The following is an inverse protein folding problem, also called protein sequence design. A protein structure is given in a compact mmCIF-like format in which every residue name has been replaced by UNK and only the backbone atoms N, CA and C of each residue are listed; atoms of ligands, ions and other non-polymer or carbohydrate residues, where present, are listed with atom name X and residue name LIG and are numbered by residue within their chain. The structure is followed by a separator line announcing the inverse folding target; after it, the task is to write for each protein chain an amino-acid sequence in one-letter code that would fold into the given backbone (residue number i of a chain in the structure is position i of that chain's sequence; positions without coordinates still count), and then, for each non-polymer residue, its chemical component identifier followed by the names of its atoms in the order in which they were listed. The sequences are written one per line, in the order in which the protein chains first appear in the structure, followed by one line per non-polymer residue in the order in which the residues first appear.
data_IF_865469705014
#
_entry.id   IF_865469705014
#
_cell.length_a   1.000
_cell.length_b   1.000
_cell.length_c   1.000
_cell.angle_alpha   90.00
_cell.angle_beta   90.00
_cell.angle_gamma   90.00
#
_symmetry.space_group_name_H-M   'P 1'
#
loop_
_entity.id
_entity.type
_entity.pdbx_description
1 polymer ?
#
# COMPACT_ATOMS: atom_id res chain seq x y z
N UNK A 1 19.37 -15.51 -1.71
CA UNK A 1 18.95 -14.49 -0.96
C UNK A 1 18.14 -13.37 -1.78
N UNK A 2 17.69 -13.38 -2.69
CA UNK A 2 16.65 -12.66 -3.03
C UNK A 2 15.50 -12.73 -2.37
N UNK A 3 14.64 -13.66 -2.38
CA UNK A 3 13.33 -13.89 -1.80
C UNK A 3 12.99 -13.29 0.27
N UNK A 4 14.55 -13.40 0.74
CA UNK A 4 14.10 -12.87 2.20
C UNK A 4 13.97 -11.59 1.92
N UNK A 5 15.11 -10.62 0.84
CA UNK A 5 14.90 -9.24 0.97
C UNK A 5 13.44 -8.79 0.32
N UNK A 6 12.58 -9.40 -0.78
CA UNK A 6 11.43 -9.00 -1.14
C UNK A 6 10.26 -9.09 0.57
N UNK A 7 10.58 -10.54 0.71
CA UNK A 7 9.53 -10.87 1.66
C UNK A 7 9.81 -9.82 3.32
N UNK A 8 10.64 -9.01 3.29
CA UNK A 8 10.84 -8.33 4.50
C UNK A 8 10.96 -6.99 4.05
N UNK A 9 10.65 -6.49 2.63
CA UNK A 9 9.86 -5.24 2.51
C UNK A 9 8.22 -5.75 2.64
N UNK A 10 7.93 -4.30 3.21
CA UNK A 10 6.21 -3.83 3.77
C UNK A 10 5.45 -3.73 2.39
N UNK A 11 4.27 -4.07 1.74
CA UNK A 11 3.96 -3.98 0.63
C UNK A 11 2.98 -2.75 0.93
N UNK A 12 3.80 -1.90 0.27
CA UNK A 12 3.36 -0.10 0.42
C UNK A 12 2.37 0.21 -0.96
N UNK A 13 1.36 0.87 -0.55
CA UNK A 13 0.20 1.34 -1.57
C UNK A 13 1.32 1.99 -2.55
N UNK A 14 0.78 1.88 -4.01
CA UNK A 14 0.94 2.47 -5.05
C UNK A 14 0.57 4.48 -4.92
N UNK A 15 2.24 4.29 -4.73
CA UNK A 15 2.06 6.08 -4.76
C UNK A 15 1.09 6.97 -5.84
N UNK A 16 0.47 7.97 -5.58
CA UNK A 16 -0.20 8.79 -6.49
C UNK A 16 0.76 10.16 -7.31
N UNK A 17 1.66 9.91 -7.94
CA UNK A 17 2.98 10.93 -8.52
C UNK A 17 2.35 12.03 -9.43
N UNK A 18 0.99 11.32 -9.90
CA UNK A 18 0.76 12.55 -11.24
C UNK A 18 -0.35 12.88 -10.67
N UNK A 19 -0.92 14.14 -11.67
CA UNK A 19 -2.23 14.60 -11.48
C UNK A 19 -3.18 13.39 -11.98
N UNK A 20 -2.75 12.71 -13.01
CA UNK A 20 -3.77 11.87 -13.82
C UNK A 20 -3.70 10.81 -13.33
N UNK A 21 -3.11 10.12 -12.65
CA UNK A 21 -2.77 8.71 -11.79
C UNK A 21 -4.16 9.03 -10.42
N UNK A 22 -3.64 10.29 -10.01
CA UNK A 22 -4.62 10.94 -9.24
C UNK A 22 -6.66 10.93 -9.55
N UNK A 23 -6.94 11.44 -10.63
CA UNK A 23 -7.76 11.43 -11.37
C UNK A 23 -8.30 9.88 -11.71
N UNK A 24 -7.29 9.40 -11.92
CA UNK A 24 -7.74 7.89 -12.01
C UNK A 24 -8.23 7.02 -10.31
N UNK A 25 -7.04 7.38 -9.25
CA UNK A 25 -7.19 7.38 -8.30
C UNK A 25 -9.07 7.46 -7.51
N UNK A 26 -9.22 8.56 -7.88
CA UNK A 26 -10.86 9.59 -7.46
C UNK A 26 -11.74 8.79 -8.81
N UNK A 27 -11.91 8.51 -9.28
CA UNK A 27 -12.70 7.55 -10.13
C UNK A 27 -12.77 6.67 -9.74
N UNK A 28 -11.97 5.71 -9.27
CA UNK A 28 -11.62 3.72 -9.62
C UNK A 28 -11.78 3.25 -8.09
N UNK A 29 -10.88 4.15 -7.26
CA UNK A 29 -10.42 4.24 -5.90
C UNK A 29 -10.93 4.30 -4.89
N UNK A 30 -11.90 5.27 -5.05
CA UNK A 30 -12.68 5.86 -4.18
C UNK A 30 -12.34 7.42 -3.32
N UNK A 31 -10.63 7.56 -4.04
CA UNK A 31 -10.20 8.98 -3.32
C UNK A 31 -10.69 10.13 -3.51
N UNK A 32 -10.68 10.78 -2.07
CA UNK A 32 -11.42 12.23 -2.03
C UNK A 32 -10.36 13.13 -2.11
N UNK A 33 -10.58 13.85 -2.73
CA UNK A 33 -9.49 15.32 -2.78
C UNK A 33 -9.47 16.76 -2.11
N UNK A 34 -8.99 16.92 -1.10
CA UNK A 34 -9.26 17.82 -0.50
C UNK A 34 -8.23 18.81 -0.48
N UNK A 35 -8.39 20.24 -0.56
CA UNK A 35 -7.75 21.39 -0.55
C UNK A 35 -8.11 22.14 0.69
N UNK A 36 -6.95 23.59 0.56
CA UNK A 36 -7.33 24.38 1.81
C UNK A 36 -8.48 25.59 1.32
N UNK A 37 -9.26 25.99 1.85
CA UNK A 37 -10.33 27.22 2.08
C UNK A 37 -9.81 28.58 1.27
N UNK A 38 -9.91 28.79 -0.01
CA UNK A 38 -9.25 30.28 -0.12
C UNK A 38 -8.00 30.42 -0.53
N UNK A 39 -7.31 29.15 -0.86
CA UNK A 39 -6.12 28.91 -1.49
C UNK A 39 -6.03 29.16 -3.04
N UNK A 40 -4.76 29.24 -3.38
CA UNK A 40 -4.13 29.19 -4.90
C UNK A 40 -4.87 27.69 -4.94
N UNK A 41 -4.20 26.65 -4.46
CA UNK A 41 -4.59 25.84 -5.25
C UNK A 41 -6.28 25.37 -5.74
N UNK A 42 -6.71 26.15 -5.07
CA UNK A 42 -8.44 26.12 -4.97
C UNK A 42 -9.02 26.59 -6.26
N UNK A 43 -8.28 27.72 -6.38
CA UNK A 43 -8.56 28.74 -7.42
C UNK A 43 -8.00 27.85 -9.07
N UNK A 44 -6.88 27.49 -8.82
CA UNK A 44 -6.19 26.66 -9.87
C UNK A 44 -7.13 25.82 -10.04
N UNK A 45 -7.64 24.72 -9.76
CA UNK A 45 -8.63 23.58 -9.56
C UNK A 45 -9.80 24.39 -10.43
N UNK A 46 -10.56 25.30 -9.93
CA UNK A 46 -12.03 25.99 -9.89
C UNK A 46 -11.55 26.58 -11.60
N UNK A 47 -10.88 27.25 -11.96
CA UNK A 47 -10.50 27.94 -12.79
C UNK A 47 -9.65 26.70 -13.76
N UNK A 48 -9.05 25.99 -13.55
CA UNK A 48 -8.32 25.30 -14.34
C UNK A 48 -9.32 24.44 -15.53
N UNK A 49 -8.48 24.08 -16.93
CA UNK A 49 -8.83 23.19 -17.79
C UNK A 49 -8.59 22.15 -17.59
N UNK A 50 -8.42 21.30 -18.58
CA UNK A 50 -8.06 19.56 -18.66
C UNK A 50 -7.67 19.20 -17.64
N UNK A 51 -7.25 18.33 -17.12
CA UNK A 51 -6.79 17.79 -15.99
C UNK A 51 -7.29 18.70 -14.61
N UNK A 52 -7.30 19.65 -14.33
CA UNK A 52 -7.67 20.30 -12.84
C UNK A 52 -8.84 20.80 -13.07
N UNK A 53 -9.77 20.63 -14.44
CA UNK A 53 -11.19 21.00 -14.25
C UNK A 53 -12.14 19.56 -14.48
N UNK A 54 -11.27 18.49 -14.44
CA UNK A 54 -12.12 17.17 -14.41
C UNK A 54 -11.60 17.07 -12.67
N UNK A 55 -10.77 17.01 -12.20
CA UNK A 55 -10.37 16.77 -10.79
C UNK A 55 -11.68 17.90 -10.00
N UNK A 56 -11.90 19.25 -10.33
CA UNK A 56 -12.64 20.03 -9.95
C UNK A 56 -14.15 19.47 -9.76
N UNK A 57 -14.34 18.78 -10.86
CA UNK A 57 -15.54 18.53 -11.00
C UNK A 57 -15.87 16.93 -10.25
N UNK A 58 -14.94 16.33 -10.01
CA UNK A 58 -14.78 15.03 -9.26
C UNK A 58 -14.84 15.21 -8.05
N UNK A 59 -13.83 16.17 -7.02
CA UNK A 59 -14.14 17.18 -5.82
C UNK A 59 -15.36 17.52 -5.66
N UNK A 60 -16.06 18.22 -6.55
CA UNK A 60 -17.69 18.52 -6.06
C UNK A 60 -18.66 17.24 -5.78
N UNK A 61 -18.41 16.76 -6.20
CA UNK A 61 -19.57 15.00 -6.10
C UNK A 61 -18.87 14.75 -4.39
N UNK A 62 -17.73 14.77 -3.87
CA UNK A 62 -17.26 14.67 -3.10
C UNK A 62 -17.57 15.05 -1.76
N UNK A 63 -18.10 14.40 -0.60
CA UNK A 63 -19.19 15.30 1.02
C UNK A 63 -17.70 16.47 1.68
N UNK A 64 -16.25 16.16 1.59
CA UNK A 64 -15.33 16.91 1.96
C UNK A 64 -14.93 17.39 1.55
N UNK A 65 -15.08 18.48 0.74
CA UNK A 65 -14.02 19.04 -0.79
C UNK A 65 -13.18 20.17 0.08
N UNK A 66 -13.14 21.10 1.20
CA UNK A 66 -12.45 22.18 1.48
C UNK A 66 -11.79 21.94 3.25
N UNK A 67 -10.85 22.11 3.44
CA UNK A 67 -10.21 22.14 4.89
C UNK A 67 -9.89 23.40 4.63
N UNK A 68 -9.87 23.77 6.07
CA UNK A 68 -9.50 25.25 7.06
C UNK A 68 -8.25 25.75 7.19
N UNK A 69 -7.40 24.63 6.96
CA UNK A 69 -5.61 24.59 6.47
C UNK A 69 -5.63 23.76 6.10
N UNK A 70 -3.82 23.69 5.19
CA UNK A 70 -3.46 22.71 5.12
C UNK A 70 -2.81 21.45 5.53
N UNK A 71 -2.54 22.05 7.22
CA UNK A 71 -1.97 20.63 8.62
C UNK A 71 -3.57 19.90 8.67
N UNK A 72 -4.94 20.93 8.77
CA UNK A 72 -6.09 19.50 9.12
C UNK A 72 -6.32 19.01 7.86
N UNK A 73 -5.70 19.17 6.65
CA UNK A 73 -5.70 18.08 5.42
C UNK A 73 -4.87 17.17 5.58
N UNK A 74 -3.75 17.58 6.37
CA UNK A 74 -2.51 16.41 6.05
C UNK A 74 -3.11 15.63 7.20
N UNK A 75 -3.95 16.09 8.76
CA UNK A 75 -3.67 14.99 9.57
C UNK A 75 -4.96 14.32 9.10
N UNK A 76 -6.07 14.94 8.12
CA UNK A 76 -6.93 13.99 7.55
C UNK A 76 -6.65 12.56 6.66
N UNK A 77 -5.50 12.96 6.11
CA UNK A 77 -4.66 11.98 5.39
C UNK A 77 -4.00 10.91 6.43
N UNK A 78 -3.77 10.94 7.26
CA UNK A 78 -3.12 9.94 8.73
C UNK A 78 -4.56 9.50 9.25
N UNK A 79 -5.56 9.75 8.99
CA UNK A 79 -7.00 9.45 9.58
C UNK A 79 -7.82 8.69 8.59
N UNK A 80 -7.79 8.75 7.33
CA UNK A 80 -7.94 8.12 6.68
C UNK A 80 -7.19 7.53 5.12
N UNK A 81 -7.72 6.66 4.71
CA UNK A 81 -6.95 5.75 3.64
C UNK A 81 -6.76 6.78 2.26
N UNK A 82 -7.52 6.73 1.79
CA UNK A 82 -8.25 6.80 0.27
C UNK A 82 -8.79 8.39 0.53
N UNK A 83 -7.54 9.77 1.16
CA UNK A 83 -7.53 10.97 1.07
C UNK A 83 -6.38 11.57 0.33
N UNK A 84 -6.57 12.66 -0.90
CA UNK A 84 -5.32 13.42 -1.01
C UNK A 84 -5.54 14.70 -0.69
N UNK A 85 -4.46 15.34 -0.29
CA UNK A 85 -4.11 16.56 0.02
C UNK A 85 -3.50 17.52 -1.47
N UNK A 86 -3.94 18.52 -1.80
CA UNK A 86 -3.47 19.83 -2.77
C UNK A 86 -2.89 20.74 -2.27
N UNK A 87 -1.94 20.85 -2.29
CA UNK A 87 -1.45 22.40 -1.19
C UNK A 87 -0.20 23.38 -1.59
N UNK A 88 0.48 23.83 -1.43
CA UNK A 88 1.70 24.36 -1.32
C UNK A 88 2.57 23.27 -1.14
N UNK A 89 4.24 23.14 -1.88
CA UNK A 89 5.00 21.95 -1.76
C UNK A 89 5.85 22.21 -0.29
N UNK A 90 6.28 23.29 -0.17
CA UNK A 90 6.95 23.59 1.24
C UNK A 90 6.02 23.50 2.31
N UNK A 91 4.92 23.78 2.07
CA UNK A 91 4.02 23.78 3.46
C UNK A 91 3.72 22.26 3.54
N UNK A 92 3.39 21.70 2.42
CA UNK A 92 3.24 20.06 2.57
C UNK A 92 4.72 19.41 3.19
N UNK A 93 5.87 19.81 2.27
CA UNK A 93 7.00 19.22 2.88
C UNK A 93 7.63 19.30 4.45
N UNK A 94 7.16 20.15 4.88
CA UNK A 94 7.15 21.12 6.31
C UNK A 94 6.21 19.54 7.23
N UNK A 95 4.95 19.83 6.80
CA UNK A 95 3.94 18.99 7.59
C UNK A 95 4.12 17.61 7.50
N UNK A 96 4.61 16.72 6.15
CA UNK A 96 4.93 15.87 6.66
C UNK A 96 5.93 14.96 7.08
N UNK A 97 7.68 15.85 6.73
CA UNK A 97 8.73 15.97 7.76
C UNK A 97 7.67 15.63 9.37
N UNK A 98 7.32 17.06 9.56
CA UNK A 98 6.83 17.22 11.31
C UNK A 98 5.88 16.04 11.75
N UNK A 99 5.05 15.58 10.68
CA UNK A 99 3.94 14.54 11.34
C UNK A 99 4.24 12.96 11.08
N UNK A 100 5.68 12.74 10.73
CA UNK A 100 6.64 11.64 10.12
C UNK A 100 6.46 11.24 8.67
N UNK A 101 7.44 11.39 7.73
CA UNK A 101 7.26 11.66 6.47
C UNK A 101 7.00 10.19 5.87
N UNK A 102 7.40 9.11 6.72
CA UNK A 102 7.24 7.52 6.34
C UNK A 102 5.35 7.15 6.37
N UNK A 103 4.57 8.08 6.57
CA UNK A 103 3.15 8.01 6.25
C UNK A 103 2.31 8.37 5.54
N UNK A 104 3.65 9.44 4.39
CA UNK A 104 3.28 10.33 3.56
C UNK A 104 3.54 9.49 2.27
N UNK A 105 3.05 10.09 0.93
CA UNK A 105 3.76 10.28 -0.34
C UNK A 105 3.37 11.03 -0.89
N UNK A 106 4.65 12.13 -1.19
CA UNK A 106 4.59 13.40 -1.94
C UNK A 106 4.77 13.49 -3.34
N UNK A 107 3.61 13.77 -4.02
CA UNK A 107 3.72 13.76 -5.38
C UNK A 107 4.36 14.89 -6.25
N UNK A 108 4.78 14.49 -7.10
CA UNK A 108 6.13 15.19 -8.25
C UNK A 108 5.19 16.84 -8.22
N UNK A 109 6.46 17.80 -8.54
CA UNK A 109 5.94 18.93 -8.30
C UNK A 109 4.88 19.38 -9.69
N UNK A 110 3.66 19.74 -9.27
CA UNK A 110 2.84 19.40 -10.40
C UNK A 110 2.74 21.14 -11.36
N UNK A 111 3.50 22.29 -10.62
CA UNK A 111 4.08 23.37 -11.24
C UNK A 111 4.74 24.34 -10.41
N UNK A 112 5.07 25.45 -10.68
CA UNK A 112 6.31 26.40 -10.19
C UNK A 112 5.25 27.54 -9.71
N UNK A 113 5.22 28.08 -8.15
CA UNK A 113 4.60 29.51 -8.33
C UNK A 113 5.64 29.66 -7.18
N UNK A 114 6.12 31.07 -6.93
CA UNK A 114 7.31 32.21 -5.74
C UNK A 114 6.14 32.33 -4.79
N UNK A 115 7.07 32.28 -3.69
CA UNK A 115 6.23 33.07 -2.57
C UNK A 115 7.14 34.35 -2.87
N UNK A 116 6.13 35.85 -2.45
CA UNK A 116 6.53 36.92 -2.88
C UNK A 116 5.63 37.55 -1.92
N UNK A 117 6.40 38.73 -1.44
CA UNK A 117 5.96 40.08 -0.54
C UNK A 117 4.90 40.93 -1.00
N UNK A 118 3.81 40.94 -0.56
CA UNK A 118 2.94 41.52 -1.04
C UNK A 118 3.18 43.35 -0.74
N UNK A 119 3.08 43.92 -1.62
CA UNK A 119 2.98 45.67 -1.11
C UNK A 119 2.13 46.22 -1.85
N UNK A 120 1.56 47.61 -1.93
CA UNK A 120 0.89 48.42 -1.57
C UNK A 120 1.38 49.30 -3.21
N UNK A 121 0.40 49.26 -4.26
CA UNK A 121 0.86 49.88 -5.31
C UNK A 121 0.95 51.36 -5.00
N UNK A 122 2.24 52.18 -5.46
CA UNK A 122 2.66 53.17 -5.65
C UNK A 122 3.57 52.98 -3.89
N UNK A 123 4.28 52.10 -3.57
CA UNK A 123 5.13 51.90 -2.51
C UNK A 123 6.30 51.98 -2.33
N UNK A 124 7.04 53.80 -1.61
CA UNK A 124 8.03 54.22 -1.97
C UNK A 124 9.21 53.52 -1.71
N UNK A 125 8.93 52.41 -1.15
CA UNK A 125 9.58 51.24 -0.51
C UNK A 125 10.24 50.04 -1.28
N UNK A 126 9.69 49.84 -2.14
CA UNK A 126 9.60 48.98 -3.43
C UNK A 126 11.14 48.48 -3.69
N UNK A 127 11.84 49.66 -4.12
CA UNK A 127 13.23 49.15 -4.39
C UNK A 127 13.84 48.85 -3.35
N UNK A 128 14.02 49.84 -2.10
CA UNK A 128 14.97 49.47 -1.28
C UNK A 128 14.78 47.71 -0.72
N UNK A 129 13.62 47.20 -0.89
CA UNK A 129 12.60 46.23 -0.17
C UNK A 129 13.24 44.95 -1.31
N UNK A 130 13.65 45.47 -2.21
CA UNK A 130 13.90 44.26 -3.37
C UNK A 130 15.32 44.18 -3.18
N UNK A 131 16.16 44.86 -3.02
CA UNK A 131 17.70 45.12 -2.86
C UNK A 131 17.93 44.27 -1.51
N UNK A 132 17.37 44.34 -0.44
CA UNK A 132 17.02 43.86 0.78
C UNK A 132 17.14 42.42 0.58
N UNK A 133 15.95 42.24 0.20
CA UNK A 133 15.85 40.66 -0.21
C UNK A 133 16.75 40.03 -0.71
N UNK A 134 17.32 40.53 -2.26
CA UNK A 134 18.44 40.03 -2.63
C UNK A 134 19.68 40.20 -1.88
N UNK A 135 19.96 40.69 -1.21
CA UNK A 135 20.91 40.43 -0.03
C UNK A 135 20.90 39.63 0.31
N UNK A 136 20.41 39.41 1.41
CA UNK A 136 19.53 37.96 2.42
C UNK A 136 19.79 37.40 1.36
N UNK A 137 19.54 36.51 0.14
CA UNK A 137 19.58 35.97 -0.46
C UNK A 137 20.89 35.47 -1.01
N UNK A 138 21.62 35.94 -1.73
CA UNK A 138 22.81 36.44 -1.48
C UNK A 138 23.80 35.73 -0.56
N UNK A 139 23.74 36.33 0.57
CA UNK A 139 24.33 36.06 1.83
C UNK A 139 24.55 34.90 2.43
N UNK A 140 23.13 33.86 1.76
CA UNK A 140 22.71 32.48 2.50
C UNK A 140 22.09 32.63 3.66
N UNK A 141 21.40 33.73 4.10
CA UNK A 141 20.47 33.82 5.28
C UNK A 141 19.46 33.31 4.86
N UNK A 142 18.75 33.45 4.01
CA UNK A 142 17.29 32.89 4.07
C UNK A 142 17.88 31.06 3.83
N UNK A 143 18.07 30.81 3.20
CA UNK A 143 18.76 28.93 3.71
C UNK A 143 19.49 29.03 4.62
N UNK A 144 19.79 29.56 5.35
CA UNK A 144 20.25 29.52 7.01
C UNK A 144 19.02 29.16 7.79
N UNK A 145 17.99 30.40 7.82
CA UNK A 145 16.50 30.36 8.22
C UNK A 145 15.71 29.26 8.12
N UNK A 146 15.63 29.13 7.00
CA UNK A 146 14.57 27.55 5.91
C UNK A 146 15.38 26.29 6.74
N UNK A 147 16.85 25.84 6.93
CA UNK A 147 17.73 25.17 7.28
C UNK A 147 17.21 24.67 8.69
N UNK A 148 17.45 25.89 9.71
CA UNK A 148 17.40 26.31 11.05
C UNK A 148 15.66 25.67 11.46
N UNK A 149 14.88 26.23 10.44
CA UNK A 149 13.34 26.07 10.68
C UNK A 149 13.18 24.31 10.79
N UNK A 150 13.95 23.84 9.65
CA UNK A 150 13.83 22.53 9.71
C UNK A 150 14.31 21.46 10.82
N UNK A 151 15.51 22.46 10.76
CA UNK A 151 16.43 21.36 12.61
C UNK A 151 15.54 21.54 13.44
N UNK A 152 14.46 22.79 14.02
CA UNK A 152 13.82 22.99 15.23
C UNK A 152 12.46 21.90 15.17
N UNK A 153 12.06 20.95 14.07
CA UNK A 153 11.30 19.76 13.72
C UNK A 153 11.28 18.83 14.93
N UNK A 154 10.32 18.33 15.72
CA UNK A 154 11.25 17.22 16.77
C UNK A 154 11.41 15.94 16.24
N UNK A 155 12.68 15.28 17.22
CA UNK A 155 13.38 14.27 16.45
C UNK A 155 12.67 13.16 16.37
N UNK A 156 11.62 13.08 16.98
CA UNK A 156 10.31 11.78 16.76
C UNK A 156 9.95 11.93 15.13
N UNK A 157 9.49 13.01 14.69
CA UNK A 157 9.35 13.21 13.38
C UNK A 157 10.86 12.99 12.27
N UNK A 158 11.85 12.98 12.55
CA UNK A 158 13.04 12.82 11.68
C UNK A 158 13.53 11.00 12.32
N UNK A 159 12.94 10.30 13.37
CA UNK A 159 13.28 8.91 13.64
C UNK A 159 12.33 8.01 12.89
N UNK A 160 12.64 7.68 11.75
CA UNK A 160 11.65 6.19 11.30
C UNK A 160 12.11 4.97 11.79
N UNK A 161 12.05 5.46 13.19
CA UNK A 161 11.86 4.36 14.62
C UNK A 161 10.39 4.00 14.81
N UNK A 162 10.14 2.60 14.98
CA UNK A 162 9.32 1.77 15.07
C UNK A 162 8.50 2.63 16.74
N UNK A 163 7.04 2.97 16.51
CA UNK A 163 6.71 3.35 17.66
C UNK A 163 5.61 1.87 17.62
N UNK A 164 6.63 1.34 19.16
CA UNK A 164 6.20 -0.08 19.23
C UNK A 164 5.61 0.49 20.53
N UNK A 165 4.16 -0.30 21.00
CA UNK A 165 3.21 0.47 21.91
C UNK A 165 3.93 -0.31 23.41
N UNK A 166 4.61 0.56 24.24
CA UNK A 166 5.60 0.87 24.90
C UNK A 166 6.56 1.99 25.34
N UNK A 167 6.26 3.24 25.82
CA UNK A 167 6.92 3.90 25.89
C UNK A 167 6.09 4.95 26.99
N UNK A 168 5.45 3.98 28.16
CA UNK A 168 5.64 4.72 29.45
C UNK A 168 6.68 3.91 30.50
N UNK A 169 7.18 5.36 31.18
CA UNK A 169 8.27 5.68 32.01
C UNK A 169 9.79 5.59 31.74
N UNK A 170 10.21 7.10 31.90
CA UNK A 170 11.64 7.25 32.54
C UNK A 170 12.26 8.16 31.09
N UNK A 171 12.64 9.59 31.60
CA UNK A 171 13.77 9.75 31.93
C UNK A 171 15.14 9.67 31.95
N UNK A 172 16.02 9.66 31.05
CA UNK A 172 17.15 10.56 31.87
C UNK A 172 18.84 10.48 30.57
N UNK A 173 19.55 11.68 31.09
CA UNK A 173 20.82 12.55 30.62
C UNK A 173 21.45 11.13 30.12
N UNK A 174 22.37 12.12 28.85
CA UNK A 174 23.60 12.30 28.59
C UNK A 174 24.48 11.90 27.15
N UNK A 175 25.32 13.07 26.97
CA UNK A 175 26.44 12.88 26.50
C UNK A 175 26.38 12.69 24.49
N UNK A 176 27.18 13.63 24.18
CA UNK A 176 28.10 13.47 23.39
C UNK A 176 28.14 13.36 21.54
N UNK A 177 28.18 14.50 21.25
CA UNK A 177 28.81 14.50 19.32
C UNK A 177 29.97 13.90 18.79
N UNK A 178 30.55 13.78 17.67
CA UNK A 178 29.90 14.29 16.37
C UNK A 178 30.20 14.06 14.93
N UNK A 179 29.62 14.38 13.71
CA UNK A 179 30.21 14.19 12.54
C UNK A 179 29.68 15.45 11.74
N UNK A 180 30.33 16.13 10.79
CA UNK A 180 29.68 17.09 10.01
C UNK A 180 29.77 16.40 8.54
N UNK A 181 28.22 16.42 7.78
CA UNK A 181 28.54 16.15 6.68
C UNK A 181 27.80 16.78 5.68
N UNK A 182 28.72 17.60 4.31
CA UNK A 182 27.90 18.33 3.89
C UNK A 182 26.33 18.37 2.62
N UNK A 183 25.93 19.34 2.47
CA UNK A 183 25.05 19.16 0.65
C UNK A 183 25.37 18.69 -0.40
N UNK A 184 24.79 17.88 -1.24
CA UNK A 184 24.06 17.81 -1.84
C UNK A 184 22.74 17.00 -2.55
N UNK A 185 21.53 17.15 -3.28
CA UNK A 185 20.39 17.05 -3.31
C UNK A 185 20.16 15.10 -3.88
N UNK A 186 19.99 14.92 -2.60
CA UNK A 186 19.63 13.53 -2.99
C UNK A 186 18.34 13.33 -3.12
N UNK A 187 18.66 12.52 -4.16
CA UNK A 187 17.16 11.61 -4.67
C UNK A 187 16.53 10.56 -3.70
N UNK A 188 15.27 10.42 -3.30
CA UNK A 188 14.68 10.21 -2.28
C UNK A 188 15.14 9.18 -1.60
N UNK A 189 15.93 9.35 -0.11
CA UNK A 189 16.36 8.62 0.24
C UNK A 189 14.79 7.56 0.81
N UNK A 190 15.10 6.03 0.55
CA UNK A 190 14.05 5.26 1.13
C UNK A 190 14.37 5.09 2.36
N UNK A 191 13.12 5.94 3.41
CA UNK A 191 13.50 5.96 4.36
C UNK A 191 13.45 4.07 5.06
N UNK A 192 14.11 3.53 5.77
CA UNK A 192 14.80 2.59 6.34
C UNK A 192 13.59 2.09 7.23
N UNK A 193 12.42 2.28 6.91
CA UNK A 193 11.31 1.60 7.98
C UNK A 193 11.82 0.06 8.06
N UNK A 194 11.89 -0.48 8.79
CA UNK A 194 13.10 -1.92 9.16
C UNK A 194 12.09 -3.02 8.42
N UNK A 195 13.28 -3.37 7.89
CA UNK A 195 12.82 -5.21 7.68
C UNK A 195 11.52 -6.21 8.69
N UNK A 196 10.74 -6.14 8.31
CA UNK A 196 9.70 -7.12 9.24
C UNK A 196 10.09 -8.52 8.97
N UNK A 197 10.20 -8.52 10.29
CA UNK A 197 10.45 -9.91 10.68
C UNK A 197 9.66 -10.59 10.47
N UNK A 198 9.93 -11.74 9.16
CA UNK A 198 8.81 -12.82 8.98
C UNK A 198 8.48 -13.30 9.27
N UNK A 199 6.93 -12.96 9.41
CA UNK A 199 5.34 -13.45 9.80
C UNK A 199 4.39 -14.76 9.54
N UNK A 200 3.82 -15.57 10.17
CA UNK A 200 2.96 -16.21 10.56
C UNK A 200 2.04 -16.48 9.27
N UNK A 201 2.02 -15.02 9.17
CA UNK A 201 0.63 -14.64 8.51
C UNK A 201 0.96 -14.43 6.47
N UNK A 202 2.43 -14.67 6.43
CA UNK A 202 3.50 -14.51 5.14
C UNK A 202 3.42 -15.57 4.95
N UNK A 203 3.41 -16.65 5.59
CA UNK A 203 3.97 -18.22 5.15
C UNK A 203 2.35 -18.83 5.30
N UNK A 204 1.09 -17.91 5.21
CA UNK A 204 -0.12 -19.25 5.33
C UNK A 204 -0.82 -19.69 4.27
N UNK A 205 0.12 -19.15 2.80
CA UNK A 205 -0.12 -19.44 1.84
C UNK A 205 0.47 -21.04 0.99
N UNK A 206 2.07 -20.60 2.02
CA UNK A 206 2.53 -21.75 1.86
C UNK A 206 2.09 -23.09 2.52
N UNK A 207 1.42 -22.73 3.69
CA UNK A 207 0.92 -24.00 4.95
C UNK A 207 -0.14 -24.84 3.63
N UNK A 208 -1.16 -23.85 3.50
CA UNK A 208 -2.19 -24.04 2.38
C UNK A 208 -2.27 -25.04 1.58
N UNK A 209 -0.68 -24.80 0.64
CA UNK A 209 -0.46 -25.34 -0.64
C UNK A 209 0.06 -27.14 0.20
N UNK A 210 0.88 -27.00 1.06
CA UNK A 210 1.14 -28.08 2.06
C UNK A 210 -0.12 -28.79 2.49
N UNK A 211 -1.16 -28.48 2.95
CA UNK A 211 -2.16 -29.03 3.14
C UNK A 211 -3.43 -29.92 1.94
N UNK A 212 -3.31 -28.81 1.42
CA UNK A 212 -3.62 -29.26 -0.55
C UNK A 212 -3.53 -30.62 -0.77
N UNK A 213 -1.62 -30.59 -0.74
CA UNK A 213 -0.60 -31.29 -1.57
C UNK A 213 -0.75 -32.96 -0.37
N UNK A 214 -1.13 -32.69 0.65
CA UNK A 214 -1.08 -33.95 1.79
C UNK A 214 -2.65 -34.51 1.45
N UNK A 215 -3.74 -33.46 0.97
CA UNK A 215 -4.94 -34.34 0.68
C UNK A 215 -4.89 -35.11 -0.65
N UNK A 216 -4.37 -34.06 -1.53
CA UNK A 216 -4.13 -34.92 -2.72
C UNK A 216 -3.57 -36.21 -2.77
N UNK A 217 -2.37 -36.18 -2.13
CA UNK A 217 -1.92 -37.66 -2.32
C UNK A 217 -2.52 -38.80 -1.25
N UNK A 218 -3.22 -38.05 -0.29
CA UNK A 218 -4.26 -39.18 0.20
C UNK A 218 -5.23 -39.95 -0.42
N UNK A 219 -5.89 -39.27 -1.42
CA UNK A 219 -6.67 -39.04 -2.30
C UNK A 219 -6.08 -40.47 -3.63
N UNK A 220 -4.99 -40.00 -4.15
CA UNK A 220 -3.87 -40.57 -5.44
C UNK A 220 -4.16 -42.03 -4.58
N UNK A 221 -3.44 -42.30 -3.02
CA UNK A 221 -3.07 -43.52 -2.27
C UNK A 221 -4.52 -44.57 -2.09
N UNK A 222 -5.26 -43.68 -1.87
CA UNK A 222 -6.64 -44.09 -1.90
C UNK A 222 -7.54 -44.72 -3.08
N UNK A 223 -6.67 -44.16 -4.74
CA UNK A 223 -7.43 -44.81 -5.78
C UNK A 223 -6.62 -46.13 -6.03
N UNK A 224 -5.58 -45.70 -5.92
CA UNK A 224 -4.55 -46.44 -5.92
C UNK A 224 -4.84 -48.11 -5.34
N UNK A 225 -4.33 -47.82 -4.05
CA UNK A 225 -5.08 -48.82 -3.43
C UNK A 225 -6.46 -49.83 -3.62
N UNK A 226 -7.37 -48.85 -3.87
CA UNK A 226 -8.32 -49.72 -4.32
C UNK A 226 -8.65 -50.00 -5.91
N UNK A 227 -7.62 -49.93 -6.69
CA UNK A 227 -7.52 -50.15 -8.02
C UNK A 227 -6.85 -51.57 -7.85
N UNK A 228 -5.99 -51.69 -6.86
CA UNK A 228 -4.73 -52.84 -6.38
C UNK A 228 -5.59 -53.66 -6.21
N UNK A 229 -6.58 -53.60 -5.25
CA UNK A 229 -7.63 -54.29 -4.46
C UNK A 229 -8.30 -54.96 -5.36
N UNK A 230 -9.10 -54.55 -6.80
CA UNK A 230 -10.40 -54.47 -7.42
C UNK A 230 -9.24 -55.98 -8.90
N UNK A 231 -7.78 -55.07 -8.95
CA UNK A 231 -7.22 -56.24 -10.11
C UNK A 231 -6.59 -57.40 -9.62
N UNK A 232 -6.35 -57.45 -8.13
CA UNK A 232 -5.87 -58.86 -7.50
C UNK A 232 -7.25 -59.51 -7.17
N UNK A 233 -8.51 -58.87 -6.88
CA UNK A 233 -10.01 -59.82 -7.06
C UNK A 233 -10.11 -60.29 -7.97
N UNK A 234 -9.85 -59.41 -9.75
CA UNK A 234 -9.65 -59.91 -10.64
C UNK A 234 -8.98 -61.12 -11.09
N UNK A 235 -7.51 -61.31 -10.72
CA UNK A 235 -7.05 -62.59 -10.83
C UNK A 235 -7.30 -63.50 -10.41
N UNK A 236 -7.49 -63.44 -8.88
CA UNK A 236 -8.38 -64.25 -7.72
C UNK A 236 -9.34 -65.14 -8.49
N UNK A 237 -10.40 -64.37 -9.13
CA UNK A 237 -11.43 -64.81 -9.92
C UNK A 237 -10.78 -65.80 -11.58
N UNK A 238 -9.74 -65.72 -11.74
CA UNK A 238 -9.10 -66.32 -13.09
C UNK A 238 -8.03 -67.24 -13.19
N UNK A 239 -8.52 -68.17 -12.45
CA UNK A 239 -7.90 -69.20 -12.65
C UNK A 239 -8.05 -70.57 -11.21
N UNK A 240 -8.28 -71.80 -11.31
CA UNK A 240 -9.43 -72.32 -12.72
C UNK A 240 -10.26 -73.11 -12.38
N UNK A 241 -11.73 -73.31 -12.88
CA UNK A 241 -12.48 -74.69 -12.97
C UNK A 241 -13.05 -74.37 -14.50
N UNK A 242 -12.74 -75.32 -14.99
CA UNK A 242 -12.74 -75.74 -16.53
C UNK A 242 -14.35 -76.28 -16.73
N UNK A 243 -15.17 -75.39 -17.69
CA UNK A 243 -16.43 -75.12 -18.37
C UNK A 243 -17.07 -74.12 -18.20
N UNK A 244 -17.56 -73.63 -18.85
CA UNK A 244 -18.84 -72.84 -18.75
C UNK A 244 -18.49 -71.49 -19.61
N UNK A 245 -19.26 -71.37 -20.85
CA UNK A 245 -19.65 -69.99 -21.48
C UNK A 245 -20.17 -69.34 -20.93
N UNK A 246 -20.14 -67.86 -20.30
CA UNK A 246 -20.74 -67.10 -19.78
C UNK A 246 -20.08 -65.55 -19.99
N UNK A 247 -20.77 -64.65 -20.48
CA UNK A 247 -20.38 -63.59 -20.73
C UNK A 247 -20.49 -62.42 -19.25
N UNK A 248 -19.38 -61.83 -19.07
CA UNK A 248 -19.54 -60.91 -17.89
C UNK A 248 -20.55 -59.65 -18.20
N UNK A 249 -21.32 -59.24 -17.63
CA UNK A 249 -22.43 -58.57 -18.10
C UNK A 249 -21.94 -57.09 -17.63
N UNK A 250 -21.40 -56.09 -18.91
CA UNK A 250 -21.20 -54.81 -18.45
C UNK A 250 -22.09 -53.57 -17.13
N UNK A 251 -22.37 -53.71 -16.56
CA UNK A 251 -23.55 -53.38 -15.61
C UNK A 251 -22.81 -52.70 -14.12
N UNK A 252 -21.61 -53.35 -13.92
CA UNK A 252 -21.47 -53.18 -12.55
C UNK A 252 -20.56 -52.11 -12.62
N UNK A 253 -19.18 -52.31 -13.70
CA UNK A 253 -18.69 -50.70 -13.99
C UNK A 253 -19.34 -49.73 -14.20
N UNK A 254 -20.41 -49.50 -14.72
CA UNK A 254 -21.56 -48.61 -14.93
C UNK A 254 -21.87 -47.63 -13.52
N UNK A 255 -22.14 -48.93 -12.70
CA UNK A 255 -22.85 -48.48 -11.11
C UNK A 255 -21.35 -48.09 -10.07
N UNK A 256 -20.18 -48.59 -10.91
CA UNK A 256 -19.11 -48.34 -10.05
C UNK A 256 -18.73 -46.54 -10.17
N UNK A 257 -18.45 -46.38 -11.30
CA UNK A 257 -18.25 -45.00 -12.09
C UNK A 257 -19.01 -43.99 -11.50
N UNK A 258 -20.40 -44.08 -11.54
CA UNK A 258 -21.40 -43.21 -10.73
C UNK A 258 -21.12 -43.34 -9.60
N UNK A 259 -20.97 -44.01 -8.61
CA UNK A 259 -20.63 -44.13 -7.18
C UNK A 259 -19.34 -43.04 -7.24
N UNK A 260 -18.47 -43.59 -7.39
CA UNK A 260 -17.25 -42.56 -7.64
C UNK A 260 -16.99 -41.04 -8.17
N UNK A 261 -17.98 -40.98 -9.27
CA UNK A 261 -18.27 -39.66 -9.75
C UNK A 261 -19.17 -38.77 -8.19
N UNK A 262 -19.95 -39.27 -7.47
CA UNK A 262 -20.66 -38.87 -6.61
C UNK A 262 -20.04 -38.36 -5.27
N UNK A 263 -18.72 -39.05 -4.97
CA UNK A 263 -17.99 -38.96 -4.01
C UNK A 263 -16.98 -38.15 -4.15
N UNK A 264 -16.59 -37.64 -5.27
CA UNK A 264 -15.59 -37.01 -6.11
C UNK A 264 -15.93 -35.53 -6.06
N UNK A 265 -17.62 -35.22 -6.35
CA UNK A 265 -18.51 -34.21 -6.32
C UNK A 265 -18.45 -33.48 -4.91
N UNK A 266 -18.77 -34.34 -4.24
CA UNK A 266 -18.50 -34.49 -2.41
C UNK A 266 -17.49 -33.62 -1.78
N UNK A 267 -16.32 -34.18 -2.16
CA UNK A 267 -15.21 -33.68 -1.62
C UNK A 267 -14.45 -32.21 -2.64
N UNK A 268 -15.26 -32.29 -3.75
CA UNK A 268 -15.15 -31.34 -4.25
C UNK A 268 -15.50 -29.88 -3.89
N UNK A 269 -17.12 -29.96 -3.46
CA UNK A 269 -17.83 -29.17 -2.57
C UNK A 269 -17.20 -28.67 -1.34
N UNK A 270 -16.58 -29.14 -0.70
CA UNK A 270 -16.11 -29.25 0.50
C UNK A 270 -14.67 -28.48 0.68
N UNK A 271 -13.83 -28.91 -0.23
CA UNK A 271 -12.51 -28.49 -1.06
C UNK A 271 -12.72 -26.57 -1.45
N UNK A 272 -13.80 -26.17 -1.94
CA UNK A 272 -14.31 -24.69 -2.65
C UNK A 272 -14.85 -24.49 -1.49
N UNK A 273 -15.62 -24.79 -0.33
CA UNK A 273 -16.17 -24.51 0.86
C UNK A 273 -15.04 -23.99 1.72
N UNK A 274 -14.05 -24.50 1.76
CA UNK A 274 -12.96 -24.34 2.80
C UNK A 274 -11.91 -23.34 1.97
N UNK A 275 -11.55 -23.42 0.94
CA UNK A 275 -11.37 -21.93 0.12
C UNK A 275 -11.70 -21.16 0.08
N UNK A 276 -13.43 -20.82 -0.22
CA UNK A 276 -13.70 -19.65 0.06
C UNK A 276 -14.22 -18.79 1.38
N UNK A 277 -13.60 -19.97 2.16
CA UNK A 277 -13.79 -19.88 3.94
C UNK A 277 -12.41 -19.24 4.25
N UNK A 278 -11.36 -19.58 3.26
CA UNK A 278 -10.25 -19.47 3.75
C UNK A 278 -9.68 -18.17 3.14
N UNK A 279 -10.26 -18.01 2.06
CA UNK A 279 -9.47 -16.65 1.32
C UNK A 279 -10.91 -15.34 2.00
N UNK A 280 -11.99 -15.37 2.24
CA UNK A 280 -12.22 -14.50 2.75
C UNK A 280 -13.44 -13.73 2.45
N UNK A 281 -14.23 -12.66 2.48
CA UNK A 281 -14.70 -12.15 1.62
C UNK A 281 -13.98 -10.75 1.09
N UNK A 282 -13.37 -10.80 -0.16
CA UNK A 282 -12.74 -10.34 -1.11
C UNK A 282 -13.35 -8.48 -0.98
N UNK A 283 -13.27 -7.66 -0.75
CA UNK A 283 -13.28 -6.55 -0.46
C UNK A 283 -13.65 -6.27 -2.07
N UNK A 284 -15.19 -6.22 -2.27
CA UNK A 284 -15.62 -4.97 -3.14
C UNK A 284 -15.90 -3.70 -2.77
#
# INVERSE_FOLDING_TARGET
ANLTSLLARPAREKPIGTLQALEEAMRDQGYELVVERHSSSLAILENGTGVYGRLARLMRRQRIQRVRSVEVGVRLVLSRRHVAILGGRETLYYDTERFGSHNFHLSEKLYTRYSAIALQIGCPYLATFNDVVMTLFEAGILTKMTTDEYKNLPEQSRRSGPVTESDKENSDITGDSPATSQATPKTQSESAKGLEPVSLRMLRGAFCLLGIGHLLAAIALGIEVQVHRRSKRKKAISEPVTGGKGNPKPNFLKRCIKCTRRGIRRVLIIICRIVDRALGPGLH
#
